data_IF_077040232300
#
_entry.id   IF_077040232300
#
_cell.length_a   1.000
_cell.length_b   1.000
_cell.length_c   1.000
_cell.angle_alpha   90.00
_cell.angle_beta   90.00
_cell.angle_gamma   90.00
#
_symmetry.space_group_name_H-M   'P 1'
#
loop_
_entity.id
_entity.type
_entity.pdbx_description
1 polymer ?
#
# COMPACT_ATOMS: atom_id res chain seq x y z
N UNK A 1 -16.10 13.47 -1.16
CA UNK A 1 -16.12 11.72 -1.57
C UNK A 1 -14.92 11.23 -0.12
N UNK A 2 -15.46 10.43 0.86
CA UNK A 2 -15.26 9.54 1.75
C UNK A 2 -14.44 8.59 1.36
N UNK A 3 -12.97 8.37 0.90
CA UNK A 3 -11.99 7.56 0.40
C UNK A 3 -12.28 5.98 0.75
N UNK A 4 -11.81 6.71 2.07
CA UNK A 4 -11.70 5.17 2.94
C UNK A 4 -13.11 4.50 2.83
N UNK A 5 -14.54 4.73 2.92
CA UNK A 5 -15.46 4.46 3.55
C UNK A 5 -15.76 3.66 1.79
N UNK A 6 -15.20 4.19 0.88
CA UNK A 6 -16.17 3.99 -0.48
C UNK A 6 -14.88 2.35 -1.26
N UNK A 7 -13.86 2.47 -0.63
CA UNK A 7 -12.89 1.61 -0.74
C UNK A 7 -13.01 0.50 0.20
N UNK A 8 -13.47 0.43 0.97
CA UNK A 8 -13.97 -0.56 1.97
C UNK A 8 -15.13 -1.25 1.15
N UNK A 9 -16.20 -0.18 0.70
CA UNK A 9 -17.35 -1.43 0.37
C UNK A 9 -16.86 -1.76 -0.59
N UNK A 10 -16.31 -1.44 -1.90
CA UNK A 10 -15.49 -2.23 -3.37
C UNK A 10 -14.69 -3.41 -2.43
N UNK A 11 -14.08 -3.21 -1.63
CA UNK A 11 -13.49 -4.74 -0.66
C UNK A 11 -14.85 -5.58 -0.51
N UNK A 12 -15.26 -5.36 0.90
CA UNK A 12 -16.72 -5.69 1.17
C UNK A 12 -17.44 -6.56 0.01
N UNK A 13 -17.74 -5.90 -1.34
CA UNK A 13 -18.94 -6.05 -2.46
C UNK A 13 -18.24 -7.06 -3.23
N UNK A 14 -16.66 -7.06 -2.98
CA UNK A 14 -16.07 -7.93 -4.10
C UNK A 14 -15.48 -9.10 -3.37
N UNK A 15 -15.38 -9.15 -1.96
CA UNK A 15 -14.84 -9.90 -0.97
C UNK A 15 -15.88 -10.52 -0.20
N UNK A 16 -17.27 -10.98 -0.04
CA UNK A 16 -17.91 -11.03 1.13
C UNK A 16 -17.61 -12.01 1.72
N UNK A 17 -16.77 -13.02 1.74
CA UNK A 17 -16.08 -14.17 2.61
C UNK A 17 -14.90 -14.35 3.01
N UNK A 18 -14.45 -12.71 3.17
CA UNK A 18 -13.03 -12.59 3.21
C UNK A 18 -12.14 -12.37 1.96
N UNK A 19 -11.33 -11.33 2.70
CA UNK A 19 -10.13 -11.01 1.20
C UNK A 19 -9.36 -11.64 0.82
N UNK A 20 -9.77 -12.36 -0.28
CA UNK A 20 -8.93 -13.38 -0.82
C UNK A 20 -8.69 -13.82 -2.19
N UNK A 21 -7.77 -13.07 -2.82
CA UNK A 21 -7.81 -12.81 -4.38
C UNK A 21 -7.50 -14.40 -4.87
N UNK A 22 -6.60 -15.31 -4.43
CA UNK A 22 -6.83 -16.74 -4.81
C UNK A 22 -5.86 -16.59 -6.17
N UNK A 23 -4.33 -15.79 -6.24
CA UNK A 23 -3.87 -15.22 -7.32
C UNK A 23 -2.81 -16.63 -7.06
N UNK A 24 -2.61 -17.30 -8.40
CA UNK A 24 -1.93 -17.91 -8.76
C UNK A 24 -0.58 -17.72 -9.28
N UNK A 25 -0.64 -16.69 -10.26
CA UNK A 25 0.24 -17.03 -11.40
C UNK A 25 -0.28 -16.28 -12.34
N UNK A 26 0.92 -15.57 -13.44
CA UNK A 26 0.18 -15.07 -14.22
C UNK A 26 0.00 -15.97 -15.52
N UNK A 27 -1.11 -15.35 -16.16
CA UNK A 27 -1.51 -15.98 -17.29
C UNK A 27 -0.51 -15.82 -18.93
N UNK A 28 -0.31 -16.73 -19.40
CA UNK A 28 0.13 -16.63 -21.07
C UNK A 28 -0.79 -17.32 -22.02
N UNK A 29 -0.45 -16.79 -23.38
CA UNK A 29 -1.73 -16.81 -24.34
C UNK A 29 -1.77 -17.99 -24.84
N UNK A 30 -0.35 -19.02 -24.45
CA UNK A 30 -0.32 -20.47 -24.57
C UNK A 30 -0.99 -21.22 -23.27
N UNK A 31 -1.82 -20.89 -23.08
CA UNK A 31 -2.07 -21.36 -21.43
C UNK A 31 -1.25 -22.04 -19.95
N UNK A 32 -0.42 -21.31 -20.58
CA UNK A 32 1.24 -21.42 -19.07
C UNK A 32 0.82 -20.20 -18.02
N UNK A 33 0.57 -21.04 -17.13
CA UNK A 33 0.84 -20.14 -15.68
C UNK A 33 2.36 -19.67 -15.29
N UNK A 34 2.75 -18.30 -15.13
CA UNK A 34 4.31 -18.64 -14.18
C UNK A 34 3.74 -18.27 -12.44
N UNK A 35 4.05 -19.07 -11.54
CA UNK A 35 3.64 -19.09 -10.49
C UNK A 35 4.11 -17.92 -10.21
N UNK A 36 3.69 -17.09 -8.96
CA UNK A 36 4.84 -15.87 -8.12
C UNK A 36 5.17 -16.54 -7.16
N UNK A 37 6.47 -15.89 -7.07
CA UNK A 37 6.83 -16.04 -5.58
C UNK A 37 6.57 -15.25 -4.66
N UNK A 38 6.93 -15.76 -3.37
CA UNK A 38 6.70 -14.80 -1.99
C UNK A 38 7.50 -13.51 -1.78
N UNK A 39 8.33 -13.23 -2.73
CA UNK A 39 9.36 -12.01 -2.22
C UNK A 39 8.60 -11.18 -2.50
N UNK A 40 8.51 -10.17 -1.22
CA UNK A 40 7.85 -8.99 -1.12
C UNK A 40 8.15 -7.77 -2.48
N UNK A 41 9.37 -7.59 -3.06
CA UNK A 41 9.01 -6.55 -3.72
C UNK A 41 7.89 -6.92 -5.15
N UNK A 42 8.08 -8.12 -5.55
CA UNK A 42 6.84 -8.96 -6.81
C UNK A 42 5.71 -8.81 -6.03
N UNK A 43 5.14 -8.84 -4.55
CA UNK A 43 4.36 -9.18 -3.73
C UNK A 43 3.83 -7.40 -3.60
N UNK A 44 4.25 -6.50 -3.43
CA UNK A 44 4.04 -5.03 -3.13
C UNK A 44 3.14 -5.14 -4.45
N UNK A 45 4.12 -5.49 -5.82
CA UNK A 45 3.12 -4.56 -7.10
C UNK A 45 2.45 -5.23 -7.43
N UNK A 46 2.18 -6.72 -6.91
CA UNK A 46 0.68 -7.21 -7.19
C UNK A 46 -0.19 -6.90 -6.42
N UNK A 47 0.35 -6.17 -5.34
CA UNK A 47 -1.35 -5.58 -4.51
C UNK A 47 -1.50 -4.30 -5.26
N UNK A 48 -0.41 -3.35 -5.93
CA UNK A 48 -0.76 -2.40 -6.92
C UNK A 48 -1.79 -2.98 -7.56
N UNK A 49 -1.53 -3.64 -8.69
CA UNK A 49 -2.44 -4.29 -9.90
C UNK A 49 -3.27 -4.70 -9.25
N UNK A 50 -3.59 -5.17 -8.27
CA UNK A 50 -5.15 -6.04 -7.95
C UNK A 50 -5.57 -4.60 -7.22
N UNK A 51 -5.42 -3.21 -6.96
CA UNK A 51 -6.12 -2.31 -6.19
C UNK A 51 -6.62 -1.48 -7.52
N UNK A 52 -6.12 -1.69 -8.66
CA UNK A 52 -6.66 -0.43 -9.92
C UNK A 52 -7.72 -0.90 -10.09
N UNK A 53 -8.66 -1.87 -10.71
CA UNK A 53 -9.84 -1.78 -10.96
C UNK A 53 -10.81 -1.34 -9.66
N UNK A 54 -10.13 -1.69 -8.38
CA UNK A 54 -11.33 -1.31 -7.33
C UNK A 54 -11.04 0.38 -7.51
N UNK A 55 -9.90 1.00 -7.63
CA UNK A 55 -9.43 2.54 -7.31
C UNK A 55 -10.41 2.99 -8.99
N UNK A 56 -10.43 2.45 -10.14
CA UNK A 56 -10.98 2.84 -11.33
C UNK A 56 -12.28 3.02 -10.78
N UNK A 57 -13.00 1.77 -10.04
CA UNK A 57 -14.42 1.71 -10.47
C UNK A 57 -15.09 3.00 -9.62
N UNK A 58 -14.18 3.13 -8.11
CA UNK A 58 -14.71 4.43 -7.65
C UNK A 58 -14.25 5.86 -7.91
N UNK A 59 -13.19 5.45 -8.55
CA UNK A 59 -13.62 7.43 -9.27
C UNK A 59 -14.11 7.29 -10.52
N UNK A 60 -14.35 6.41 -11.03
CA UNK A 60 -16.17 6.65 -12.04
C UNK A 60 -17.11 7.14 -11.54
N UNK A 61 -17.24 5.74 -10.46
CA UNK A 61 -18.61 6.69 -9.29
C UNK A 61 -18.62 7.91 -9.14
N UNK A 62 -17.63 8.40 -9.12
CA UNK A 62 -17.46 10.37 -8.61
C UNK A 62 -16.92 11.02 -9.99
N UNK A 63 -16.88 10.49 -10.92
CA UNK A 63 -16.68 11.34 -12.15
C UNK A 63 -14.84 11.46 -12.38
N UNK A 64 -14.02 10.91 -11.65
CA UNK A 64 -13.08 11.54 -10.93
C UNK A 64 -11.90 10.87 -12.17
N UNK A 65 -10.93 11.71 -12.59
CA UNK A 65 -9.41 11.42 -13.20
C UNK A 65 -9.08 10.59 -12.59
N UNK A 66 -8.27 9.37 -12.72
CA UNK A 66 -7.06 8.99 -12.10
C UNK A 66 -5.44 8.81 -13.14
N UNK A 67 -4.80 9.30 -12.40
CA UNK A 67 -3.36 9.88 -13.13
C UNK A 67 -2.46 8.70 -12.14
N UNK A 68 -1.64 7.32 -12.70
CA UNK A 68 -0.30 6.59 -12.10
C UNK A 68 0.72 7.11 -12.55
N UNK A 69 1.64 7.21 -11.10
CA UNK A 69 2.67 7.78 -10.98
C UNK A 69 3.66 6.88 -12.09
N UNK A 70 4.77 7.69 -12.84
CA UNK A 70 6.11 7.25 -13.13
C UNK A 70 7.18 6.43 -12.04
N UNK A 71 8.01 5.43 -12.83
CA UNK A 71 8.99 4.72 -11.43
C UNK A 71 9.28 6.10 -10.65
N UNK A 72 9.80 5.79 -9.27
CA UNK A 72 9.53 6.60 -8.26
C UNK A 72 9.23 7.99 -8.00
N UNK A 73 7.72 7.94 -8.41
CA UNK A 73 7.17 9.21 -8.23
C UNK A 73 6.06 8.65 -7.05
N UNK A 74 5.79 9.44 -6.04
CA UNK A 74 4.72 9.46 -5.27
C UNK A 74 3.40 9.98 -5.64
N UNK A 75 1.92 9.72 -5.85
CA UNK A 75 1.36 8.35 -5.24
C UNK A 75 1.24 7.99 -6.17
N UNK A 76 1.55 6.19 -5.86
CA UNK A 76 0.95 5.10 -6.98
C UNK A 76 -0.20 5.72 -7.65
N UNK A 77 -1.56 6.25 -7.40
CA UNK A 77 -2.56 6.48 -8.29
C UNK A 77 -2.98 7.87 -7.28
N UNK A 78 -3.31 8.86 -8.22
CA UNK A 78 -3.89 10.65 -8.19
C UNK A 78 -5.08 10.40 -8.53
N UNK A 79 -6.45 10.44 -7.83
CA UNK A 79 -7.75 10.97 -8.10
C UNK A 79 -7.68 12.76 -8.04
N UNK A 80 -8.36 13.36 -8.98
CA UNK A 80 -8.72 14.22 -8.58
C UNK A 80 -10.08 14.90 -10.24
N UNK A 81 -10.92 15.89 -9.30
CA UNK A 81 -12.17 16.55 -10.56
C UNK A 81 -11.09 17.68 -11.77
N UNK A 82 -11.08 17.80 -13.05
CA UNK A 82 -10.48 18.36 -13.60
C UNK A 82 -11.25 19.96 -13.76
N UNK A 83 -12.15 20.39 -12.94
CA UNK A 83 -12.81 21.29 -12.59
C UNK A 83 -11.62 22.39 -10.93
N UNK A 84 -11.27 20.93 -10.47
CA UNK A 84 -10.78 21.58 -9.24
C UNK A 84 -9.59 20.65 -8.70
N UNK A 85 -8.66 21.72 -9.39
CA UNK A 85 -7.12 21.05 -9.13
C UNK A 85 -6.79 21.37 -7.75
N UNK A 86 -7.54 21.67 -7.11
CA UNK A 86 -6.67 22.12 -5.26
C UNK A 86 -7.39 20.83 -4.44
N UNK A 87 -8.16 19.62 -4.82
CA UNK A 87 -8.51 18.91 -4.53
C UNK A 87 -8.00 17.31 -4.38
N UNK A 88 -6.83 17.11 -4.86
CA UNK A 88 -6.22 16.09 -5.37
C UNK A 88 -6.19 14.85 -4.59
N UNK A 89 -6.66 13.81 -4.50
CA UNK A 89 -6.37 12.33 -3.86
C UNK A 89 -5.09 11.65 -3.88
N UNK A 90 -4.44 11.80 -2.86
CA UNK A 90 -3.17 10.63 -3.31
C UNK A 90 -3.67 9.63 -2.68
N UNK A 91 -3.35 8.19 -2.89
CA UNK A 91 -3.56 6.95 -2.91
C UNK A 91 -2.35 6.12 -2.78
N UNK A 92 -1.56 5.59 -2.15
CA UNK A 92 -0.80 5.00 -2.27
C UNK A 92 -0.70 3.72 -1.20
N UNK A 93 -0.21 2.42 -2.02
CA UNK A 93 -0.34 1.07 -1.71
C UNK A 93 0.93 0.38 -0.87
N UNK A 94 0.65 -0.17 0.09
CA UNK A 94 1.81 -0.72 0.67
C UNK A 94 1.40 -1.98 1.78
N UNK A 95 2.46 -2.72 1.64
CA UNK A 95 2.04 -4.20 2.06
C UNK A 95 3.39 -4.41 2.76
N UNK A 96 3.46 -5.54 3.93
CA UNK A 96 4.10 -6.14 5.13
C UNK A 96 3.40 -7.68 4.75
N UNK A 97 4.12 -8.32 5.46
CA UNK A 97 3.89 -9.78 6.36
C UNK A 97 4.24 -9.73 7.14
N UNK A 98 3.45 -11.20 7.61
CA UNK A 98 3.73 -11.23 8.92
C UNK A 98 5.07 -12.46 9.45
N UNK A 99 5.76 -11.97 10.54
CA UNK A 99 7.18 -12.43 10.97
C UNK A 99 6.42 -13.10 12.48
N UNK A 100 6.81 -14.25 12.52
CA UNK A 100 6.91 -14.89 14.09
C UNK A 100 7.83 -14.99 14.57
N UNK A 101 8.19 -15.01 16.30
CA UNK A 101 9.21 -15.47 17.38
C UNK A 101 9.21 -16.60 17.20
N UNK A 102 10.31 -16.91 17.97
CA UNK A 102 10.49 -18.81 18.28
C UNK A 102 9.52 -19.13 18.77
N UNK A 103 9.01 -18.62 19.57
CA UNK A 103 7.52 -19.07 20.35
C UNK A 103 6.32 -19.04 19.42
N UNK A 104 5.98 -19.03 18.65
CA UNK A 104 4.70 -18.79 17.82
C UNK A 104 4.22 -17.04 17.32
N UNK A 105 4.94 -16.80 18.67
CA UNK A 105 3.96 -15.01 18.60
C UNK A 105 4.02 -14.18 17.31
N UNK A 106 2.92 -12.93 16.76
CA UNK A 106 2.98 -12.28 15.80
C UNK A 106 4.67 -11.69 16.40
N UNK A 107 5.14 -11.07 15.52
CA UNK A 107 6.23 -9.61 16.07
C UNK A 107 5.52 -8.68 15.48
N UNK A 108 5.79 -7.19 15.88
CA UNK A 108 5.20 -5.89 15.51
C UNK A 108 5.64 -5.67 14.46
N UNK A 109 4.90 -5.54 13.55
CA UNK A 109 5.35 -5.69 11.78
C UNK A 109 5.18 -3.31 11.68
N UNK A 110 5.03 -3.32 10.58
CA UNK A 110 5.30 -1.66 10.11
C UNK A 110 5.41 -1.69 8.76
N UNK A 111 5.26 -0.23 8.01
CA UNK A 111 5.02 -0.08 6.86
C UNK A 111 5.99 1.37 6.35
N UNK A 112 6.57 0.98 5.40
CA UNK A 112 7.38 2.66 4.97
C UNK A 112 6.84 3.36 4.54
N UNK A 113 6.64 4.14 4.51
CA UNK A 113 5.20 5.33 4.04
C UNK A 113 5.79 6.26 3.32
N UNK A 114 6.95 5.96 2.35
CA UNK A 114 7.68 7.28 1.27
C UNK A 114 8.54 8.36 1.89
N UNK A 115 9.18 8.47 1.03
CA UNK A 115 10.51 9.58 1.32
C UNK A 115 10.24 10.73 2.54
N UNK A 116 10.96 10.93 3.64
CA UNK A 116 10.62 12.30 3.78
C UNK A 116 11.95 13.62 3.43
N UNK A 117 12.81 12.74 2.93
CA UNK A 117 13.36 13.80 1.75
C UNK A 117 13.33 14.39 0.41
N UNK A 118 11.68 13.78 -0.01
CA UNK A 118 11.90 14.17 -0.90
C UNK A 118 9.91 15.29 -1.23
N UNK A 119 9.28 15.01 -1.65
CA UNK A 119 8.07 15.77 -1.44
C UNK A 119 7.77 16.70 -0.87
N UNK A 120 7.76 16.50 1.46
CA UNK A 120 7.78 17.37 1.98
C UNK A 120 9.03 18.16 2.10
N UNK A 121 10.00 17.86 1.41
CA UNK A 121 11.08 19.09 1.90
C UNK A 121 11.13 19.65 0.07
N UNK A 122 10.91 19.56 -0.81
CA UNK A 122 11.01 19.77 -2.48
C UNK A 122 9.59 19.40 -2.73
N UNK A 123 8.40 20.30 -3.00
CA UNK A 123 7.08 19.65 -3.34
C UNK A 123 6.99 19.16 -4.87
N UNK A 124 7.96 19.41 -5.63
CA UNK A 124 7.94 18.85 -7.10
C UNK A 124 8.71 17.41 -7.21
N UNK A 125 9.89 17.25 -6.11
CA UNK A 125 10.46 16.17 -6.21
C UNK A 125 10.29 15.15 -5.68
N UNK A 126 10.16 13.91 -6.88
CA UNK A 126 9.50 12.34 -6.53
C UNK A 126 7.98 12.53 -6.04
N UNK A 127 7.23 13.19 -6.47
CA UNK A 127 5.96 13.22 -6.69
C UNK A 127 5.20 13.78 -8.24
N UNK A 128 4.14 12.83 -8.27
CA UNK A 128 3.24 13.48 -9.91
C UNK A 128 3.03 14.95 -9.80
N UNK A 129 2.15 15.50 -8.92
CA UNK A 129 2.20 17.17 -8.75
C UNK A 129 2.61 17.26 -7.38
N UNK A 130 2.17 18.85 -7.73
CA UNK A 130 3.19 19.56 -6.33
C UNK A 130 2.24 18.93 -5.48
N UNK A 131 2.99 18.77 -4.33
CA UNK A 131 2.74 18.40 -3.18
C UNK A 131 1.56 19.33 -1.90
N UNK A 132 1.43 20.58 -2.31
CA UNK A 132 0.03 21.36 -1.71
C UNK A 132 -1.08 21.36 -2.72
N UNK A 133 -0.92 20.25 -4.01
CA UNK A 133 -2.13 20.30 -4.57
C UNK A 133 -3.08 19.08 -4.17
N UNK A 134 -2.27 18.22 -3.07
CA UNK A 134 -2.94 17.61 -2.55
C UNK A 134 -3.27 17.67 -1.21
N UNK A 135 -5.01 17.57 -0.97
CA UNK A 135 -5.50 17.28 0.17
C UNK A 135 -5.53 16.52 1.23
N UNK A 136 -5.80 15.27 0.65
CA UNK A 136 -5.80 13.98 1.22
C UNK A 136 -4.13 13.01 0.86
N UNK A 137 -3.76 12.24 1.70
CA UNK A 137 -2.83 11.01 1.33
C UNK A 137 -3.19 9.97 2.13
N UNK A 138 -4.41 9.39 1.31
CA UNK A 138 -4.63 7.56 2.15
C UNK A 138 -3.51 6.77 1.24
N UNK A 139 -3.40 6.22 2.65
CA UNK A 139 -2.62 4.71 2.65
C UNK A 139 -3.21 3.53 2.92
N UNK A 140 -3.32 2.37 1.36
CA UNK A 140 -3.73 1.08 1.49
C UNK A 140 -3.01 0.04 1.94
N UNK A 141 -3.13 -0.31 3.32
CA UNK A 141 -1.56 -1.23 3.81
C UNK A 141 -2.72 -2.74 3.66
N UNK A 142 -1.77 -3.29 3.28
CA UNK A 142 -1.99 -5.45 3.66
C UNK A 142 -1.03 -5.65 4.33
N UNK A 143 -1.63 -6.57 4.88
CA UNK A 143 -0.92 -7.49 6.02
C UNK A 143 -1.21 -8.83 5.42
N UNK A 144 -0.34 -9.87 4.94
CA UNK A 144 -0.39 -11.06 4.27
C UNK A 144 0.41 -11.92 5.38
N UNK A 145 0.13 -13.63 5.05
CA UNK A 145 0.94 -14.18 5.64
C UNK A 145 1.57 -14.94 4.08
N UNK A 146 3.63 -14.90 3.95
CA UNK A 146 3.84 -15.39 3.45
C UNK A 146 3.89 -16.94 2.99
N UNK A 147 3.53 -17.34 1.93
CA UNK A 147 3.39 -19.08 1.67
C UNK A 147 4.62 -19.83 0.96
N UNK A 148 5.44 -20.16 1.88
CA UNK A 148 7.13 -20.12 1.82
C UNK A 148 6.77 -21.62 0.86
N UNK A 149 5.81 -22.47 0.41
CA UNK A 149 5.93 -23.32 -0.41
C UNK A 149 6.23 -22.56 -1.98
N UNK A 150 5.87 -21.88 -1.84
CA UNK A 150 6.53 -20.35 -3.25
C UNK A 150 7.56 -19.44 -3.29
N UNK A 151 8.61 -20.26 -3.01
CA UNK A 151 9.93 -19.97 -3.11
C UNK A 151 10.42 -19.23 -4.78
N UNK A 152 10.18 -20.04 -5.44
CA UNK A 152 10.83 -19.96 -6.90
C UNK A 152 9.70 -20.01 -7.99
N UNK A 153 9.27 -19.30 -8.52
CA UNK A 153 8.99 -19.30 -10.26
C UNK A 153 8.57 -20.61 -10.95
N UNK A 154 7.83 -21.08 -11.56
CA UNK A 154 7.44 -22.42 -12.06
C UNK A 154 6.79 -21.92 -13.19
N UNK A 155 6.54 -22.62 -14.28
CA UNK A 155 6.15 -22.48 -15.13
C UNK A 155 4.89 -23.96 -15.09
N UNK A 156 3.68 -23.68 -14.87
CA UNK A 156 2.78 -24.67 -15.15
C UNK A 156 1.81 -24.52 -16.08
N UNK A 157 0.43 -25.60 -16.13
CA UNK A 157 -0.27 -25.83 -17.41
C UNK A 157 -1.56 -24.65 -16.26
N UNK A 158 -2.26 -23.84 -17.45
CA UNK A 158 -3.72 -23.28 -16.72
C UNK A 158 -4.76 -24.71 -16.13
N UNK A 159 -4.95 -25.30 -16.80
CA UNK A 159 -5.61 -26.59 -16.20
C UNK A 159 -5.24 -26.94 -14.74
N UNK A 160 -3.63 -26.67 -14.41
CA UNK A 160 -3.59 -27.18 -13.25
C UNK A 160 -3.96 -25.73 -11.94
N UNK A 161 -4.38 -24.73 -12.49
CA UNK A 161 -4.36 -23.26 -11.60
C UNK A 161 -5.18 -23.74 -10.69
N UNK A 162 -6.23 -24.43 -10.36
CA UNK A 162 -7.08 -24.67 -9.02
C UNK A 162 -6.54 -25.42 -8.12
N UNK A 163 -4.98 -25.86 -8.43
CA UNK A 163 -4.67 -26.99 -7.55
C UNK A 163 -3.07 -26.04 -6.91
N UNK A 164 -2.72 -24.72 -7.90
CA UNK A 164 -1.69 -24.09 -7.62
C UNK A 164 -1.72 -23.75 -6.07
N UNK A 165 -1.11 -22.84 -5.38
CA UNK A 165 -0.56 -22.31 -3.94
C UNK A 165 -0.68 -20.73 -4.33
N UNK A 166 -1.18 -19.95 -3.65
CA UNK A 166 -0.79 -18.65 -3.79
C UNK A 166 0.47 -18.10 -2.72
N UNK A 167 0.93 -17.28 -3.52
CA UNK A 167 2.06 -17.11 -2.52
C UNK A 167 1.93 -16.35 -1.86
N UNK A 168 0.63 -15.83 -1.06
CA UNK A 168 0.31 -15.15 0.06
C UNK A 168 -1.24 -15.54 0.43
N UNK A 169 -1.54 -15.43 1.76
CA UNK A 169 -2.64 -15.64 2.35
C UNK A 169 -2.51 -15.00 3.55
N UNK A 170 -4.10 -15.21 4.07
CA UNK A 170 -4.80 -14.85 5.23
C UNK A 170 -4.78 -12.93 5.14
N UNK A 171 -5.08 -12.40 3.80
CA UNK A 171 -5.04 -11.23 3.86
C UNK A 171 -5.64 -10.41 4.72
N UNK A 172 -5.33 -9.22 5.42
CA UNK A 172 -5.62 -8.54 6.01
C UNK A 172 -5.24 -7.19 5.76
N UNK A 173 -6.12 -6.22 5.53
CA UNK A 173 -5.82 -4.28 4.89
C UNK A 173 -6.66 -3.53 6.33
N UNK A 174 -6.13 -2.36 5.97
CA UNK A 174 -6.33 -1.10 6.31
C UNK A 174 -6.48 -0.06 5.39
N UNK A 175 -7.19 0.71 5.24
CA UNK A 175 -7.09 2.24 4.82
C UNK A 175 -7.70 3.62 5.63
N UNK A 176 -6.57 4.07 5.75
CA UNK A 176 -5.88 5.31 6.63
C UNK A 176 -5.14 6.82 5.89
N UNK A 177 -5.62 7.85 6.69
CA UNK A 177 -4.74 9.22 6.05
C UNK A 177 -3.02 8.33 6.34
N UNK A 178 -1.86 8.97 6.18
CA UNK A 178 -0.75 8.58 6.05
C UNK A 178 -0.17 9.14 7.21
N UNK A 179 -0.90 10.52 7.96
CA UNK A 179 -0.19 10.56 8.92
C UNK A 179 -0.61 10.36 10.69
N UNK A 180 -1.79 9.95 10.34
CA UNK A 180 -2.69 8.88 11.37
C UNK A 180 -1.76 7.46 11.50
N UNK A 181 -1.14 7.20 11.00
CA UNK A 181 -0.29 5.68 10.66
C UNK A 181 1.22 5.99 11.14
N UNK A 182 1.45 7.27 10.96
CA UNK A 182 3.03 7.46 10.96
C UNK A 182 3.76 7.44 12.47
N UNK A 183 4.76 7.37 12.66
CA UNK A 183 5.59 6.91 13.80
C UNK A 183 6.66 8.31 13.65
N UNK A 184 7.44 8.42 14.53
CA UNK A 184 8.77 9.08 14.68
C UNK A 184 9.64 8.96 14.32
N UNK A 185 9.98 7.25 13.85
CA UNK A 185 11.53 6.61 13.32
C UNK A 185 11.27 6.65 12.24
N UNK A 186 12.08 6.23 11.30
CA UNK A 186 12.62 6.13 9.74
C UNK A 186 12.10 4.22 9.63
N UNK A 187 11.11 4.00 8.58
CA UNK A 187 11.13 2.66 8.39
C UNK A 187 12.22 1.78 7.80
N UNK A 188 13.01 2.66 7.52
CA UNK A 188 14.66 2.02 6.84
C UNK A 188 16.10 2.62 7.29
N UNK A 189 17.21 1.76 7.25
CA UNK A 189 18.24 2.47 7.91
C UNK A 189 18.96 2.73 7.10
N UNK A 190 18.68 2.67 6.12
CA UNK A 190 19.57 2.69 4.28
C UNK A 190 18.98 3.55 3.54
N UNK A 191 17.56 3.74 3.22
CA UNK A 191 16.65 4.66 3.08
C UNK A 191 15.59 5.42 3.54
N UNK A 192 15.91 6.75 2.99
CA UNK A 192 14.76 7.88 3.95
C UNK A 192 13.66 8.21 3.82
N UNK A 193 13.12 6.52 4.44
CA UNK A 193 12.05 6.28 4.37
C UNK A 193 11.33 6.82 5.98
N UNK A 194 9.91 7.44 5.99
CA UNK A 194 8.78 7.53 7.19
C UNK A 194 8.49 6.28 7.35
N UNK A 195 8.65 5.93 8.60
CA UNK A 195 8.06 4.85 9.43
C UNK A 195 6.56 4.97 9.66
N UNK A 196 5.92 3.66 9.93
CA UNK A 196 4.35 3.73 10.38
C UNK A 196 5.08 3.61 11.76
N UNK A 197 3.94 3.61 12.76
CA UNK A 197 3.68 2.53 14.56
C UNK A 197 4.39 0.95 13.86
N UNK A 198 4.71 0.50 15.41
CA UNK A 198 4.70 -0.52 15.05
C UNK A 198 3.78 -1.62 16.01
N UNK A 199 2.78 -2.29 15.65
CA UNK A 199 2.03 -3.19 16.02
C UNK A 199 2.20 -4.72 16.00
N UNK A 200 1.25 -5.11 16.69
CA UNK A 200 1.15 -6.81 16.91
C UNK A 200 -0.47 -6.87 16.11
N UNK A 201 -1.09 -5.88 16.05
CA UNK A 201 -2.38 -5.57 15.65
C UNK A 201 -3.15 -4.52 15.08
N UNK A 202 -3.65 -4.90 13.57
CA UNK A 202 -3.42 -4.18 12.32
C UNK A 202 -4.71 -3.41 12.89
N UNK A 203 -5.87 -3.53 13.55
CA UNK A 203 -6.59 -2.29 14.21
C UNK A 203 -5.91 -0.98 14.97
N UNK A 204 -4.85 -1.21 15.11
CA UNK A 204 -3.62 0.05 15.37
C UNK A 204 -3.86 1.08 14.24
N UNK A 205 -3.89 0.30 13.15
CA UNK A 205 -3.47 1.18 12.10
C UNK A 205 -4.79 1.47 11.04
N UNK A 206 -6.27 1.21 11.19
CA UNK A 206 -7.66 0.91 11.29
C UNK A 206 -7.89 1.86 11.76
N UNK A 207 -7.49 2.03 13.22
CA UNK A 207 -8.40 3.09 13.96
C UNK A 207 -7.45 4.35 14.08
N UNK A 208 -6.49 4.61 13.42
CA UNK A 208 -5.07 5.31 13.09
C UNK A 208 -4.31 5.79 14.14
N UNK A 209 -3.87 4.86 14.90
CA UNK A 209 -3.22 5.06 16.81
C UNK A 209 -1.78 5.79 16.35
N UNK A 210 -1.73 6.24 15.63
CA UNK A 210 -0.34 7.05 15.18
C UNK A 210 -0.03 7.81 16.06
N UNK A 211 1.54 8.75 16.28
CA UNK A 211 1.82 9.52 16.98
C UNK A 211 1.71 10.66 16.56
N UNK A 212 1.07 11.40 15.79
CA UNK A 212 0.80 12.80 15.44
C UNK A 212 -0.49 12.92 15.46
N UNK A 213 -0.92 14.00 16.06
CA UNK A 213 -2.09 14.98 16.25
C UNK A 213 -3.13 15.44 14.78
N UNK A 214 -2.26 15.51 14.23
CA UNK A 214 -2.73 16.12 12.78
C UNK A 214 -1.83 16.00 11.70
N UNK A 215 -1.97 16.29 10.60
CA UNK A 215 -1.29 16.60 9.37
C UNK A 215 0.02 17.43 9.31
N UNK A 216 -0.40 18.46 9.92
CA UNK A 216 0.91 19.67 10.14
C UNK A 216 2.01 19.31 10.69
N UNK A 217 1.45 19.03 12.52
CA UNK A 217 2.54 18.56 12.97
C UNK A 217 3.28 17.10 12.03
N UNK A 218 2.81 16.30 11.62
CA UNK A 218 3.27 14.86 10.71
C UNK A 218 4.54 15.46 9.91
N UNK A 219 3.96 17.06 8.85
CA UNK A 219 4.97 17.47 8.09
C UNK A 219 6.24 17.80 8.62
N UNK A 220 5.44 18.69 9.92
CA UNK A 220 6.35 19.74 10.51
C UNK A 220 8.01 18.57 11.00
N UNK A 221 7.17 17.56 11.64
CA UNK A 221 8.33 16.78 12.09
C UNK A 221 9.32 16.54 10.89
N UNK A 222 8.74 15.57 9.90
CA UNK A 222 9.41 15.01 8.71
C UNK A 222 10.39 15.77 8.17
N UNK A 223 9.69 17.03 8.10
CA UNK A 223 10.54 18.19 6.92
C UNK A 223 11.94 18.72 8.09
N UNK A 224 11.72 18.51 9.24
CA UNK A 224 12.89 19.06 9.69
C UNK A 224 13.86 17.58 10.58
N UNK A 225 13.22 16.61 10.57
CA UNK A 225 13.55 15.30 10.47
C UNK A 225 15.63 14.95 10.03
N UNK A 226 16.49 15.20 10.73
CA UNK A 226 17.85 14.83 10.46
C UNK A 226 17.83 13.36 11.11
N UNK A 227 18.44 12.25 10.43
CA UNK A 227 18.81 11.08 10.40
C UNK A 227 19.92 11.04 11.00
N UNK A 228 20.57 10.20 11.44
CA UNK A 228 22.01 9.97 12.57
C UNK A 228 22.96 10.68 11.93
N UNK A 229 23.30 10.61 10.56
CA UNK A 229 24.30 10.88 9.53
C UNK A 229 23.79 12.36 9.09
N UNK A 230 23.26 13.07 9.38
CA UNK A 230 22.84 14.65 8.66
C UNK A 230 23.17 15.79 10.08
#
# INVERSE_FOLDING_TARGET
MDFKNEFETEIDEAFRKGLEWELVGILTKNSSVYTLSYDSKILSGIFEILCEPLIMKIANKYHLQVDKAKQNQYPEFTLYDHNDKNEKIAVDIKSTYRQYGVNGTLKPFGFTLGSYRSYLRNPKKGILFPYGDYKKHWVIGFLYTRNEANRITEIRQVIEASQLLPPFTDIEYFVQEKYKIAGRTPGSGNTTNIGSIKSSDLNAFKNGQGEFANQKEFEDYWKKYRGKNE
#
